data_IF_687203046610
#
_entry.id   IF_687203046610
#
_cell.length_a   1.000
_cell.length_b   1.000
_cell.length_c   1.000
_cell.angle_alpha   90.00
_cell.angle_beta   90.00
_cell.angle_gamma   90.00
#
_symmetry.space_group_name_H-M   'P 1'
#
loop_
_entity.id
_entity.type
_entity.pdbx_description
1 polymer ?
#
# COMPACT_ATOMS: atom_id res chain seq x y z
N UNK A 1 2.85 8.95 6.24
CA UNK A 1 3.47 8.15 6.71
C UNK A 1 3.94 8.22 8.71
N UNK A 2 4.53 9.04 8.76
CA UNK A 2 5.19 9.45 10.22
C UNK A 2 4.11 9.35 10.96
N UNK A 3 2.56 9.09 11.64
CA UNK A 3 1.82 9.41 12.41
C UNK A 3 1.27 7.50 12.52
N UNK A 4 1.86 6.55 11.27
CA UNK A 4 1.86 5.50 11.41
C UNK A 4 2.86 4.48 11.85
N UNK A 5 4.01 5.21 11.76
CA UNK A 5 5.34 4.55 11.89
C UNK A 5 5.68 5.18 13.65
N UNK A 6 5.20 6.39 14.29
CA UNK A 6 5.13 6.46 15.19
C UNK A 6 4.22 5.46 16.22
N UNK A 7 3.21 5.01 15.28
CA UNK A 7 2.11 3.60 16.30
C UNK A 7 2.59 2.47 16.46
N UNK A 8 3.47 2.14 15.27
CA UNK A 8 4.48 1.04 14.91
C UNK A 8 5.63 0.77 16.29
N UNK A 9 6.38 2.27 16.42
CA UNK A 9 7.24 2.41 17.17
C UNK A 9 6.95 2.02 18.64
N UNK A 10 5.73 2.47 19.00
CA UNK A 10 5.29 2.21 19.99
C UNK A 10 4.55 0.74 20.64
N UNK A 11 4.52 -0.06 19.52
CA UNK A 11 4.31 -1.63 19.52
C UNK A 11 5.92 -2.20 19.27
N UNK A 12 7.00 -1.75 19.70
CA UNK A 12 8.18 -2.14 19.72
C UNK A 12 9.36 -2.50 18.41
N UNK A 13 8.04 -2.09 17.56
CA UNK A 13 8.58 -1.90 15.79
C UNK A 13 10.51 -0.56 15.90
N UNK A 14 11.10 -0.70 15.26
CA UNK A 14 11.87 0.48 14.98
C UNK A 14 11.70 0.63 13.43
N UNK A 15 11.48 1.79 13.10
CA UNK A 15 10.90 2.24 12.03
C UNK A 15 11.36 3.24 10.92
N UNK A 16 11.59 3.03 10.21
CA UNK A 16 12.04 4.15 8.65
C UNK A 16 11.10 4.72 7.67
N UNK A 17 11.16 5.85 7.99
CA UNK A 17 10.17 6.79 6.66
C UNK A 17 10.70 7.28 5.49
N UNK A 18 10.53 6.06 4.16
CA UNK A 18 11.19 6.95 3.26
C UNK A 18 10.22 7.53 2.62
N UNK A 19 10.49 8.73 1.98
CA UNK A 19 9.98 9.34 1.54
C UNK A 19 10.61 9.94 -0.42
N UNK A 20 9.67 10.17 -0.81
CA UNK A 20 10.35 10.65 -2.36
C UNK A 20 9.38 11.17 -3.07
N UNK A 21 9.85 11.82 -4.48
CA UNK A 21 8.97 12.84 -5.24
C UNK A 21 8.00 12.46 -5.99
N UNK A 22 6.75 12.38 -5.56
CA UNK A 22 5.78 11.17 -6.53
C UNK A 22 5.42 11.66 -7.73
N UNK A 23 5.92 12.86 -8.47
CA UNK A 23 5.52 13.57 -9.65
C UNK A 23 6.98 13.43 -10.52
N UNK A 24 8.14 12.71 -9.61
CA UNK A 24 9.26 12.38 -11.12
C UNK A 24 9.73 11.49 -10.05
N UNK A 25 9.27 10.26 -9.98
CA UNK A 25 9.96 9.18 -9.53
C UNK A 25 11.09 8.63 -9.94
N UNK A 26 12.48 8.95 -9.24
CA UNK A 26 13.54 8.21 -9.52
C UNK A 26 13.82 7.06 -8.86
N UNK A 27 13.40 6.03 -9.51
CA UNK A 27 13.38 4.52 -8.58
C UNK A 27 14.50 3.74 -8.31
N UNK A 28 15.21 4.32 -9.31
CA UNK A 28 16.58 3.48 -8.71
C UNK A 28 17.21 4.51 -7.51
N UNK A 29 16.78 5.52 -6.93
CA UNK A 29 17.19 6.39 -6.08
C UNK A 29 16.56 5.77 -4.80
N UNK A 30 15.04 5.26 -5.46
CA UNK A 30 14.17 5.31 -4.01
C UNK A 30 14.29 3.75 -3.65
N UNK A 31 15.11 2.66 -4.49
CA UNK A 31 15.45 1.60 -4.21
C UNK A 31 16.81 1.54 -3.53
N UNK A 32 17.85 2.50 -4.02
CA UNK A 32 18.94 2.60 -3.37
C UNK A 32 18.46 2.92 -1.45
N UNK A 33 17.72 3.91 -1.34
CA UNK A 33 17.39 4.45 -0.37
C UNK A 33 16.85 3.36 0.60
N UNK A 34 16.05 2.59 0.04
CA UNK A 34 15.87 1.57 0.45
C UNK A 34 16.69 0.49 1.05
N UNK A 35 16.93 -0.06 -0.11
CA UNK A 35 18.89 -0.73 0.36
C UNK A 35 19.03 -0.22 1.53
N UNK A 36 19.47 1.51 1.60
CA UNK A 36 20.19 1.35 2.86
C UNK A 36 19.21 1.74 4.29
N UNK A 37 18.41 1.85 4.18
CA UNK A 37 17.17 1.23 5.55
C UNK A 37 17.03 0.17 5.84
N UNK A 38 17.65 -0.78 5.32
CA UNK A 38 17.51 -2.40 5.66
C UNK A 38 17.90 -2.70 6.85
N UNK A 39 17.88 -2.93 8.03
CA UNK A 39 18.20 -3.47 8.82
C UNK A 39 19.36 -5.05 8.34
N UNK A 40 20.33 -5.47 8.66
CA UNK A 40 21.04 -6.34 8.67
C UNK A 40 21.20 -7.36 9.35
N UNK A 41 21.01 -6.94 10.66
CA UNK A 41 20.76 -8.19 11.70
C UNK A 41 19.41 -8.57 12.13
N UNK A 42 18.44 -8.29 11.64
CA UNK A 42 17.24 -8.35 11.86
C UNK A 42 15.91 -8.57 10.41
N UNK A 43 14.89 -9.17 10.58
CA UNK A 43 14.35 -9.19 9.45
C UNK A 43 13.41 -7.80 9.17
N UNK A 44 12.92 -7.38 8.63
CA UNK A 44 12.51 -6.39 7.68
C UNK A 44 11.20 -6.49 7.27
N UNK A 45 10.43 -5.67 7.55
CA UNK A 45 8.91 -5.61 7.00
C UNK A 45 8.66 -4.37 6.31
N UNK A 46 8.40 -4.33 5.12
CA UNK A 46 7.57 -2.90 4.20
C UNK A 46 6.55 -2.51 4.53
N UNK A 47 5.91 -1.25 4.67
CA UNK A 47 5.07 -0.78 4.70
C UNK A 47 4.54 0.51 3.93
N UNK A 48 3.73 0.19 2.62
CA UNK A 48 3.63 1.04 1.67
C UNK A 48 1.83 1.35 1.54
N UNK A 49 1.90 2.78 1.36
CA UNK A 49 0.42 3.12 1.38
C UNK A 49 0.16 4.01 0.03
N UNK A 50 -1.06 3.80 -0.40
CA UNK A 50 -1.01 4.01 -1.81
C UNK A 50 -0.42 3.82 -2.73
N UNK A 51 0.68 4.49 -3.84
CA UNK A 51 1.22 4.64 -4.84
C UNK A 51 2.58 3.58 -4.39
N UNK A 52 2.95 3.68 -3.14
CA UNK A 52 4.04 3.50 -1.83
C UNK A 52 3.97 1.81 -1.96
N UNK A 53 2.58 1.22 -1.99
CA UNK A 53 2.84 -0.36 -2.42
C UNK A 53 3.32 -0.79 -3.41
N UNK A 54 2.91 0.40 -4.82
CA UNK A 54 3.30 -0.29 -5.95
C UNK A 54 4.93 -0.11 -6.52
N UNK A 55 5.21 1.04 -5.37
CA UNK A 55 6.93 0.98 -5.92
C UNK A 55 7.52 -0.09 -5.02
N UNK A 56 6.61 -1.01 -3.90
CA UNK A 56 7.54 -1.72 -2.96
C UNK A 56 7.03 -3.04 -3.70
N UNK A 57 6.21 -2.92 -4.51
CA UNK A 57 6.21 -4.34 -5.78
C UNK A 57 7.32 -4.40 -6.60
N UNK A 58 7.72 -3.31 -7.22
CA UNK A 58 8.18 -2.61 -8.10
C UNK A 58 10.20 -2.78 -7.35
N UNK A 59 10.42 -2.27 -6.48
CA UNK A 59 11.40 -2.79 -5.79
C UNK A 59 11.67 -4.39 -5.68
N UNK A 60 10.71 -5.08 -4.84
CA UNK A 60 11.12 -6.24 -4.70
C UNK A 60 11.50 -7.08 -5.89
N UNK A 61 10.20 -6.77 -6.94
CA UNK A 61 10.48 -7.44 -8.30
C UNK A 61 12.35 -7.02 -8.94
N UNK A 62 12.91 -5.98 -8.81
CA UNK A 62 13.86 -5.38 -9.18
C UNK A 62 15.22 -6.06 -8.37
N UNK A 63 15.22 -6.11 -7.05
CA UNK A 63 16.32 -6.32 -6.20
C UNK A 63 16.20 -7.88 -5.93
N UNK A 64 14.99 -8.44 -5.79
CA UNK A 64 14.91 -9.68 -5.66
C UNK A 64 15.36 -10.31 -4.39
N UNK A 65 15.56 -9.51 -3.21
CA UNK A 65 15.29 -10.00 -1.84
C UNK A 65 14.69 -11.40 -0.83
N UNK A 66 15.57 -11.76 -0.26
CA UNK A 66 15.34 -13.31 0.02
C UNK A 66 14.33 -13.09 1.83
N UNK A 67 13.11 -13.67 1.25
CA UNK A 67 12.54 -13.94 2.80
C UNK A 67 13.40 -13.36 4.10
N UNK A 68 14.15 -14.07 4.35
CA UNK A 68 14.81 -14.17 5.50
C UNK A 68 15.44 -12.40 5.50
N UNK A 69 15.40 -11.70 4.68
CA UNK A 69 15.68 -10.26 5.03
C UNK A 69 14.71 -9.12 4.42
N UNK A 70 13.64 -9.38 3.79
CA UNK A 70 12.00 -8.95 3.67
C UNK A 70 11.18 -9.79 4.11
N UNK A 71 10.57 -10.16 4.94
CA UNK A 71 9.44 -11.21 5.40
C UNK A 71 8.15 -10.96 4.76
N UNK A 72 7.77 -9.34 5.03
CA UNK A 72 5.92 -9.47 5.10
C UNK A 72 6.04 -8.06 3.95
N UNK A 73 4.56 -7.67 3.59
CA UNK A 73 4.78 -6.25 2.85
C UNK A 73 3.13 -6.00 3.16
N UNK A 74 3.11 -5.08 3.71
CA UNK A 74 1.87 -4.41 3.63
C UNK A 74 1.69 -3.09 2.76
N UNK A 75 0.35 -3.55 2.05
CA UNK A 75 -0.17 -2.48 1.36
C UNK A 75 -1.26 -1.93 1.50
N UNK A 76 -1.36 -0.75 1.76
CA UNK A 76 -2.43 0.44 2.50
C UNK A 76 -3.19 0.99 1.59
N UNK A 77 -4.55 0.59 1.14
CA UNK A 77 -4.83 1.43 -0.06
C UNK A 77 -4.46 1.69 -1.14
N UNK A 78 -3.42 0.72 -1.38
CA UNK A 78 -2.50 0.44 -2.71
C UNK A 78 -3.48 -0.14 -3.59
N UNK A 79 -3.39 0.58 -4.97
CA UNK A 79 -3.98 0.01 -6.06
C UNK A 79 -3.58 -0.78 -6.79
N UNK A 80 -3.04 -1.89 -6.35
CA UNK A 80 -2.26 -2.76 -6.88
C UNK A 80 -2.74 -3.56 -8.11
N UNK A 81 -3.83 -3.33 -8.78
CA UNK A 81 -4.52 -3.18 -10.38
C UNK A 81 -4.32 -2.47 -11.07
N UNK A 82 -3.68 -0.99 -10.53
CA UNK A 82 -3.91 0.02 -10.79
C UNK A 82 -5.11 0.85 -10.64
N UNK A 83 -5.44 1.99 -10.73
CA UNK A 83 -6.41 3.20 -10.28
C UNK A 83 -7.15 3.28 -11.18
N UNK A 84 -8.65 3.15 -10.98
CA UNK A 84 -9.37 3.35 -12.28
C UNK A 84 -10.12 5.08 -12.55
N UNK A 85 -9.77 5.96 -11.47
CA UNK A 85 -9.63 7.54 -11.28
C UNK A 85 -8.48 7.83 -12.18
N UNK A 86 -7.29 7.34 -12.99
CA UNK A 86 -6.10 7.71 -13.41
C UNK A 86 -6.57 7.74 -14.54
N UNK A 87 -7.59 7.16 -15.72
CA UNK A 87 -7.93 7.92 -17.14
C UNK A 87 -9.07 9.49 -16.97
N UNK A 88 -9.68 9.31 -15.89
CA UNK A 88 -10.36 10.12 -15.77
C UNK A 88 -9.60 11.73 -15.16
N UNK A 89 -8.78 11.30 -14.33
CA UNK A 89 -7.66 12.56 -14.40
C UNK A 89 -6.86 13.38 -15.38
N UNK A 90 -6.55 12.23 -16.42
CA UNK A 90 -5.86 12.66 -17.21
C UNK A 90 -7.18 12.84 -18.61
N UNK A 91 -8.18 12.84 -18.70
CA UNK A 91 -9.12 13.72 -19.58
C UNK A 91 -9.81 15.16 -19.09
N UNK A 92 -9.41 15.22 -17.73
CA UNK A 92 -9.90 16.15 -17.18
C UNK A 92 -8.36 17.85 -17.32
N UNK A 93 -7.48 17.14 -18.05
CA UNK A 93 -6.49 18.30 -17.96
C UNK A 93 -5.18 17.72 -17.24
N UNK A 94 -5.41 17.53 -16.14
CA UNK A 94 -4.88 17.24 -14.55
C UNK A 94 -3.83 16.52 -15.14
N UNK A 95 -3.57 15.52 -16.20
CA UNK A 95 -2.23 14.68 -15.78
C UNK A 95 -1.04 14.63 -15.42
N UNK A 96 -0.57 16.14 -15.60
CA UNK A 96 0.52 16.34 -14.80
C UNK A 96 0.38 16.15 -12.92
N UNK A 97 -0.34 15.83 -12.29
CA UNK A 97 -0.47 16.06 -11.09
C UNK A 97 -0.20 14.24 -10.82
N UNK A 98 -0.21 13.30 -11.98
CA UNK A 98 0.48 11.84 -11.75
C UNK A 98 1.98 12.12 -11.78
N UNK A 99 2.29 12.87 -12.62
CA UNK A 99 3.81 12.59 -13.16
C UNK A 99 3.92 11.29 -13.72
N UNK A 100 5.23 10.82 -13.67
CA UNK A 100 5.42 9.52 -13.50
C UNK A 100 5.14 8.52 -13.13
N UNK A 101 4.18 8.35 -12.19
CA UNK A 101 3.20 7.48 -11.49
C UNK A 101 2.91 6.24 -12.37
N UNK A 102 2.40 6.77 -13.64
CA UNK A 102 1.73 6.25 -14.27
C UNK A 102 2.62 4.37 -15.11
N UNK A 103 4.31 5.03 -15.17
CA UNK A 103 5.07 3.90 -15.37
C UNK A 103 5.20 2.82 -14.15
N UNK A 104 4.91 3.33 -13.35
CA UNK A 104 5.17 2.31 -11.64
C UNK A 104 3.56 1.57 -11.69
N UNK A 105 2.70 0.94 -12.55
CA UNK A 105 1.82 0.40 -12.25
C UNK A 105 0.52 0.64 -12.46
N UNK A 106 0.31 1.94 -12.13
CA UNK A 106 -1.03 3.26 -11.71
C UNK A 106 -2.21 3.33 -13.16
N UNK A 107 -1.74 2.81 -14.32
CA UNK A 107 -2.67 2.43 -15.22
C UNK A 107 -3.20 0.62 -14.71
N UNK A 108 -4.28 0.78 -15.36
CA UNK A 108 -5.31 -0.20 -14.90
C UNK A 108 -4.37 -1.86 -15.33
N UNK A 109 -4.40 -2.82 -15.07
CA UNK A 109 -3.56 -4.08 -15.19
C UNK A 109 -3.83 -5.56 -14.73
N UNK A 110 -4.34 -6.76 -15.49
CA UNK A 110 -4.00 -7.59 -14.91
C UNK A 110 -2.72 -8.21 -14.23
N UNK A 111 -2.61 -8.05 -12.88
CA UNK A 111 -1.61 -8.26 -11.72
C UNK A 111 -1.55 -9.49 -11.09
N UNK A 112 -0.38 -10.57 -10.25
CA UNK A 112 -0.53 -11.06 -9.33
C UNK A 112 0.55 -10.90 -8.57
N UNK A 113 0.51 -11.38 -7.15
CA UNK A 113 1.61 -11.79 -6.31
C UNK A 113 2.54 -12.98 -6.48
N UNK A 114 3.46 -13.17 -7.13
CA UNK A 114 4.27 -13.99 -7.70
C UNK A 114 5.57 -13.72 -6.46
N UNK A 115 6.14 -13.13 -5.74
CA UNK A 115 6.96 -12.67 -5.29
C UNK A 115 7.10 -13.52 -3.64
N UNK A 116 7.67 -13.78 -3.18
CA UNK A 116 8.13 -15.09 -1.90
C UNK A 116 7.54 -14.77 -0.27
N UNK A 117 8.04 -12.68 -0.16
CA UNK A 117 7.02 -12.70 0.89
C UNK A 117 5.50 -12.29 0.62
N UNK A 118 5.04 -12.44 1.91
CA UNK A 118 3.77 -12.12 2.39
C UNK A 118 3.25 -11.23 2.06
N UNK A 119 2.14 -10.92 1.14
CA UNK A 119 1.50 -9.60 0.91
C UNK A 119 0.02 -9.65 2.16
N UNK A 120 -0.19 -8.73 2.99
CA UNK A 120 -1.28 -7.97 3.42
C UNK A 120 -1.64 -6.88 2.71
N UNK A 121 -2.88 -6.60 3.03
CA UNK A 121 -3.52 -6.17 2.07
C UNK A 121 -4.96 -5.13 2.94
N UNK A 122 -5.19 -3.63 3.06
CA UNK A 122 -6.06 -3.26 3.98
C UNK A 122 -6.66 -2.30 3.36
N UNK A 123 -7.71 -1.93 2.97
CA UNK A 123 -8.65 -0.97 2.17
C UNK A 123 -9.39 -0.38 2.77
N UNK A 124 -9.42 0.86 2.62
CA UNK A 124 -10.05 1.45 3.20
C UNK A 124 -11.77 1.87 2.48
N UNK A 125 -12.45 2.02 3.65
CA UNK A 125 -14.28 1.61 2.92
C UNK A 125 -14.80 2.98 3.38
N UNK A 126 -14.69 4.03 3.65
CA UNK A 126 -14.88 5.32 3.95
C UNK A 126 -15.07 6.38 2.73
N UNK A 127 -15.86 6.69 2.22
CA UNK A 127 -15.99 7.29 0.86
C UNK A 127 -15.93 8.73 0.98
N UNK A 128 -14.78 9.43 1.53
CA UNK A 128 -14.57 10.02 1.81
C UNK A 128 -12.98 10.87 1.31
N UNK A 129 -13.44 11.80 -0.27
CA UNK A 129 -12.34 11.90 -1.41
C UNK A 129 -12.75 12.62 -2.34
N UNK A 130 -11.56 12.49 -3.12
CA UNK A 130 -12.02 13.26 -4.75
C UNK A 130 -12.89 12.00 -5.67
N UNK A 131 -12.75 10.58 -5.78
CA UNK A 131 -13.46 9.58 -6.36
C UNK A 131 -14.87 9.57 -6.45
N UNK A 132 -15.65 9.87 -5.09
CA UNK A 132 -16.87 10.13 -5.35
C UNK A 132 -17.06 11.07 -6.54
N UNK A 133 -16.82 12.62 -6.37
CA UNK A 133 -17.20 13.97 -6.87
C UNK A 133 -16.73 13.50 -8.53
N UNK A 134 -15.73 12.59 -8.67
CA UNK A 134 -14.67 13.04 -10.37
C UNK A 134 -15.77 11.76 -10.90
N UNK A 135 -15.96 10.87 -10.52
CA UNK A 135 -16.50 9.31 -11.12
C UNK A 135 -17.82 8.47 -10.40
N UNK A 136 -18.38 9.71 -9.36
CA UNK A 136 -19.60 8.49 -8.68
C UNK A 136 -19.39 7.18 -8.28
N UNK A 137 -20.21 6.72 -8.88
CA UNK A 137 -20.34 5.32 -8.62
C UNK A 137 -20.76 4.62 -7.73
N UNK A 138 -21.08 3.45 -7.14
CA UNK A 138 -21.69 2.32 -6.54
C UNK A 138 -20.66 1.23 -5.60
N UNK A 139 -19.42 1.68 -5.86
CA UNK A 139 -18.10 0.31 -5.19
C UNK A 139 -17.44 0.74 -4.07
N UNK A 140 -17.54 -0.35 -3.30
CA UNK A 140 -16.96 0.80 -2.00
C UNK A 140 -15.28 0.62 -2.04
N UNK A 141 -15.32 1.80 -1.95
CA UNK A 141 -14.16 2.84 -1.84
C UNK A 141 -13.23 3.39 -0.60
N UNK A 142 -12.65 4.18 -0.60
CA UNK A 142 -12.27 4.69 0.65
C UNK A 142 -12.03 6.34 0.52
N UNK A 143 -12.44 6.96 -1.10
CA UNK A 143 -12.59 8.02 -1.50
C UNK A 143 -11.34 8.46 -2.42
N UNK A 144 -10.36 7.61 -2.76
CA UNK A 144 -9.67 7.53 -3.74
C UNK A 144 -9.69 6.43 -4.66
N UNK A 145 -9.46 5.01 -3.78
CA UNK A 145 -9.39 3.90 -4.38
C UNK A 145 -10.49 2.49 -3.85
N UNK A 146 -10.49 1.77 -5.12
CA UNK A 146 -11.53 0.96 -4.25
C UNK A 146 -11.17 -0.26 -4.19
N UNK A 147 -12.36 -1.11 -3.44
CA UNK A 147 -11.46 -2.28 -2.52
C UNK A 147 -11.28 -3.06 -3.42
N UNK A 148 -11.96 -3.27 -4.75
CA UNK A 148 -11.34 -4.17 -5.93
C UNK A 148 -9.58 -3.88 -7.20
N UNK A 149 -9.45 -2.55 -6.42
CA UNK A 149 -8.18 -2.22 -7.18
C UNK A 149 -6.99 -2.53 -5.99
N UNK A 150 -7.43 -2.74 -4.64
CA UNK A 150 -6.57 -3.36 -3.70
C UNK A 150 -5.85 -4.71 -3.88
N UNK A 151 -7.10 -5.48 -4.49
CA UNK A 151 -6.89 -7.08 -4.47
C UNK A 151 -6.38 -7.25 -5.58
N UNK A 152 -4.66 -8.20 -5.82
CA UNK A 152 -4.41 -9.40 -6.70
C UNK A 152 -4.79 -10.86 -6.00
N UNK A 153 -4.40 -11.80 -7.13
CA UNK A 153 -4.08 -12.64 -6.84
C UNK A 153 -2.86 -13.27 -6.53
N UNK A 154 -2.86 -14.37 -5.33
CA UNK A 154 -1.70 -14.26 -4.98
C UNK A 154 -1.22 -13.39 -3.09
N UNK A 155 -2.10 -12.63 -3.09
CA UNK A 155 -2.06 -12.20 -1.86
C UNK A 155 -2.11 -13.24 -0.45
N UNK A 156 -1.24 -12.84 0.19
CA UNK A 156 -1.80 -13.84 1.64
C UNK A 156 -3.13 -13.17 2.33
N UNK A 157 -3.51 -11.78 2.90
CA UNK A 157 -4.89 -11.81 3.06
C UNK A 157 -4.86 -10.44 2.97
N UNK A 158 -6.34 -10.05 2.89
CA UNK A 158 -7.01 -8.64 2.39
C UNK A 158 -8.00 -8.35 4.10
N UNK A 159 -7.64 -7.25 4.54
CA UNK A 159 -8.84 -6.40 5.25
C UNK A 159 -9.56 -5.10 4.95
N UNK A 160 -10.46 -5.07 5.14
CA UNK A 160 -11.83 -3.99 5.06
C UNK A 160 -12.00 -3.30 6.52
N UNK A 161 -11.24 -1.80 6.43
CA UNK A 161 -11.32 -0.93 7.28
C UNK A 161 -12.22 0.06 7.22
N UNK A 162 -13.19 1.04 7.91
CA UNK A 162 -13.97 2.10 7.57
C UNK A 162 -13.47 3.18 8.11
N UNK A 163 -12.35 3.18 7.07
CA UNK A 163 -11.31 4.39 7.30
C UNK A 163 -11.21 5.13 6.25
N UNK A 164 -11.02 6.19 5.58
CA UNK A 164 -10.75 7.19 4.66
C UNK A 164 -8.99 6.51 4.00
N UNK A 165 -8.67 7.14 2.60
CA UNK A 165 -7.63 7.03 1.82
C UNK A 165 -6.27 7.30 2.89
N UNK A 166 -6.65 8.62 3.53
CA UNK A 166 -5.63 9.16 4.30
C UNK A 166 -5.87 8.84 5.65
N UNK A 167 -6.77 8.69 6.14
CA UNK A 167 -7.40 8.28 7.73
C UNK A 167 -6.30 6.39 7.97
N UNK A 168 -6.28 5.86 7.20
CA UNK A 168 -5.71 4.77 7.00
C UNK A 168 -4.32 4.85 7.88
N UNK A 169 -3.48 5.70 7.43
CA UNK A 169 -2.62 5.97 7.43
C UNK A 169 -2.30 6.29 9.62
N UNK A 170 -3.59 7.32 9.70
CA UNK A 170 -3.68 8.15 11.38
C UNK A 170 -4.18 6.83 12.05
N UNK A 171 -5.24 5.80 11.45
CA UNK A 171 -5.63 4.67 12.26
C UNK A 171 -5.02 3.83 13.31
N UNK A 172 -5.05 3.89 14.70
CA UNK A 172 -4.62 3.03 15.41
C UNK A 172 -4.96 1.88 15.32
N UNK A 173 -5.92 1.23 14.61
CA UNK A 173 -6.55 -0.03 14.29
C UNK A 173 -5.65 -0.05 13.24
N UNK A 174 -5.43 0.54 12.17
CA UNK A 174 -3.95 -0.18 11.31
C UNK A 174 -2.91 -0.66 11.95
N UNK A 175 -2.64 0.07 12.43
CA UNK A 175 -0.86 -0.19 13.09
C UNK A 175 -1.22 -1.43 13.96
N UNK A 176 -2.04 -1.79 14.49
CA UNK A 176 -2.60 -3.02 15.53
C UNK A 176 -3.09 -4.55 14.27
N UNK A 177 -3.22 -3.83 13.30
CA UNK A 177 -3.49 -5.04 12.32
C UNK A 177 -2.36 -5.68 11.47
N UNK A 178 -1.77 -4.51 11.24
CA UNK A 178 -0.26 -4.63 10.65
C UNK A 178 0.94 -5.43 12.01
N UNK A 179 0.88 -4.87 12.64
CA UNK A 179 1.23 -6.06 13.87
C UNK A 179 0.88 -7.50 13.83
N UNK A 180 -0.49 -7.88 14.01
CA UNK A 180 -1.22 -8.91 13.82
C UNK A 180 -0.83 -9.52 13.12
N UNK A 181 -0.87 -9.01 11.66
CA UNK A 181 -0.25 -9.74 10.78
C UNK A 181 0.84 -10.22 10.41
N UNK A 182 2.35 -9.27 10.69
CA UNK A 182 3.43 -9.71 11.04
C UNK A 182 3.44 -11.16 11.82
N UNK A 183 2.95 -10.99 12.60
CA UNK A 183 3.12 -11.91 13.75
C UNK A 183 2.00 -13.20 13.56
N UNK A 184 0.82 -13.17 12.86
CA UNK A 184 0.18 -14.61 12.57
C UNK A 184 -0.23 -14.51 11.00
N UNK A 185 0.24 -14.22 9.83
CA UNK A 185 0.72 -14.27 9.14
C UNK A 185 -0.83 -13.97 7.77
N UNK A 186 -1.92 -12.96 8.90
CA UNK A 186 -3.50 -12.61 8.72
C UNK A 186 -3.79 -11.81 9.56
N UNK A 187 -4.53 -11.01 8.88
CA UNK A 187 -5.08 -9.76 9.84
C UNK A 187 -6.25 -10.49 10.60
N UNK A 188 -6.05 -9.74 11.94
CA UNK A 188 -7.76 -10.02 12.76
C UNK A 188 -8.80 -9.65 12.25
N UNK A 189 -9.35 -10.39 11.24
CA UNK A 189 -11.21 -10.54 11.38
C UNK A 189 -11.82 -10.26 12.20
N UNK A 190 -12.88 -9.64 11.79
CA UNK A 190 -14.10 -10.15 13.59
C UNK A 190 -14.88 -11.24 13.21
N UNK A 191 -14.90 -11.31 13.63
CA UNK A 191 -15.62 -13.15 14.23
C UNK A 191 -16.90 -12.28 13.79
N UNK A 192 -17.81 -13.19 12.82
CA UNK A 192 -19.23 -13.02 12.51
C UNK A 192 -19.30 -13.77 13.63
N UNK A 193 -20.52 -13.41 14.21
CA UNK A 193 -21.59 -14.16 15.56
C UNK A 193 -22.47 -15.42 14.31
N UNK A 194 -22.33 -16.46 15.28
CA UNK A 194 -22.99 -17.63 14.51
C UNK A 194 -24.39 -17.32 14.95
#
# INVERSE_FOLDING_TARGET
>A
MQPLAQRLNKLGYQTEVISYNTLAIDDEKVFQTIDSALAQDRINVLVGHSLGGLMIKHYLRSRHPSPNVISHVVALASPLKGASIVPKIQQLGLGAMLGNAHLYGLQLHQDSWELPQRLGCIAGTLRFGFRPILLGGSGMCDGTVTVAETQISGMTDHLLLHQSHTGLVYSHKTARQIDYFIRHNQFQHKKIPE
#
